data_IF_534326532979
#
_entry.id   IF_534326532979
#
_cell.length_a   1.000
_cell.length_b   1.000
_cell.length_c   1.000
_cell.angle_alpha   90.00
_cell.angle_beta   90.00
_cell.angle_gamma   90.00
#
_symmetry.space_group_name_H-M   'P 1'
#
loop_
_entity.id
_entity.type
_entity.pdbx_description
1 polymer ?
#
# COMPACT_ATOMS: atom_id res chain seq x y z
N UNK A 1 -9.90 2.19 5.80
CA UNK A 1 -9.44 1.10 6.58
C UNK A 1 -7.79 1.87 6.69
N UNK A 2 -7.11 0.77 7.67
CA UNK A 2 -6.07 0.70 8.02
C UNK A 2 -5.13 0.22 7.58
N UNK A 3 -4.17 0.57 7.07
CA UNK A 3 -2.68 0.26 6.85
C UNK A 3 -1.68 -0.59 7.95
N UNK A 4 -0.94 -1.00 7.14
CA UNK A 4 0.55 -1.26 8.16
C UNK A 4 1.70 -1.07 6.95
N UNK A 5 2.61 -0.18 6.56
CA UNK A 5 3.85 -0.40 5.90
C UNK A 5 4.66 -1.69 5.81
N UNK A 6 5.02 -2.52 4.69
CA UNK A 6 5.09 -3.50 4.64
C UNK A 6 6.53 -3.81 3.91
N UNK A 7 7.69 -4.10 3.85
CA UNK A 7 8.60 -4.44 3.10
C UNK A 7 8.80 -6.02 3.17
N UNK A 8 9.89 -6.35 2.05
CA UNK A 8 10.38 -7.83 2.04
C UNK A 8 11.49 -7.89 2.58
N UNK A 9 11.74 -7.46 3.89
CA UNK A 9 12.37 -7.87 5.07
C UNK A 9 13.85 -7.24 4.92
N UNK A 10 13.53 -6.31 3.30
CA UNK A 10 15.22 -5.67 3.14
C UNK A 10 15.11 -4.09 2.46
N UNK A 11 15.61 -3.42 2.90
CA UNK A 11 15.97 -1.93 2.52
C UNK A 11 16.23 -1.97 0.73
N UNK A 12 15.66 -1.09 0.09
CA UNK A 12 16.51 -0.83 -1.13
C UNK A 12 16.09 0.59 -0.89
N UNK A 13 17.31 1.28 -1.61
CA UNK A 13 17.19 3.00 -1.59
C UNK A 13 16.14 2.97 -3.68
N UNK A 14 15.90 2.13 -4.26
CA UNK A 14 14.94 2.51 -5.72
C UNK A 14 13.98 1.99 -5.24
N UNK A 15 13.26 1.78 -3.61
CA UNK A 15 11.64 1.93 -3.28
C UNK A 15 11.33 0.49 -3.74
N UNK A 16 11.90 -0.71 -4.23
CA UNK A 16 11.64 -1.95 -4.85
C UNK A 16 11.09 -2.67 -3.09
N UNK A 17 10.00 -4.24 -3.40
CA UNK A 17 9.89 -4.44 -2.43
C UNK A 17 9.25 -3.78 -1.30
N UNK A 18 8.65 -2.51 -1.19
CA UNK A 18 7.73 -2.00 -0.26
C UNK A 18 6.42 -1.80 -0.85
N UNK A 19 5.26 -1.99 0.37
CA UNK A 19 3.82 -2.39 0.24
C UNK A 19 3.28 -1.95 1.56
N UNK A 20 2.03 -2.11 1.27
CA UNK A 20 1.17 -1.68 2.47
C UNK A 20 0.17 -2.92 2.60
N UNK A 21 0.64 -3.62 3.89
CA UNK A 21 -0.48 -4.56 4.20
C UNK A 21 -1.73 -4.00 5.13
N UNK A 22 -2.79 -4.84 4.19
CA UNK A 22 -4.11 -3.94 4.84
C UNK A 22 -4.70 -5.69 5.90
N UNK A 23 -5.93 -4.78 6.45
CA UNK A 23 -6.46 -6.38 6.83
C UNK A 23 -7.01 -6.87 6.35
N UNK A 24 -7.41 -8.37 5.88
CA UNK A 24 -8.46 -9.01 5.31
C UNK A 24 -9.79 -8.39 4.90
N UNK A 25 -9.98 -8.28 6.16
CA UNK A 25 -11.88 -7.76 6.50
C UNK A 25 -11.82 -6.82 5.85
N UNK A 26 -11.21 -5.87 5.72
CA UNK A 26 -11.07 -4.40 5.33
C UNK A 26 -10.90 -4.50 3.88
N UNK A 27 -9.87 -5.73 3.41
CA UNK A 27 -9.75 -5.60 1.98
C UNK A 27 -11.10 -6.09 1.31
N UNK A 28 -11.77 -7.12 2.07
CA UNK A 28 -13.19 -7.89 1.25
C UNK A 28 -14.22 -6.87 1.51
N UNK A 29 -14.26 -6.31 2.59
CA UNK A 29 -15.45 -4.91 2.43
C UNK A 29 -15.29 -3.84 1.47
N UNK A 30 -14.12 -3.53 1.36
CA UNK A 30 -13.76 -2.00 0.29
C UNK A 30 -13.14 -2.42 -1.11
N UNK A 31 -12.64 -3.73 -1.13
CA UNK A 31 -12.03 -3.90 -2.21
C UNK A 31 -12.83 -4.85 -3.11
N UNK A 32 -13.38 -4.69 -4.35
CA UNK A 32 -13.97 -5.54 -5.08
C UNK A 32 -13.61 -6.54 -5.65
N UNK A 33 -13.67 -8.05 -6.20
CA UNK A 33 -12.74 -9.00 -6.36
C UNK A 33 -13.02 -8.87 -8.31
N UNK A 34 -14.13 -8.06 -8.98
CA UNK A 34 -13.71 -7.54 -10.08
C UNK A 34 -12.30 -6.87 -10.63
N UNK A 35 -12.27 -5.68 -9.91
CA UNK A 35 -11.30 -4.93 -9.87
C UNK A 35 -9.91 -5.69 -9.81
N UNK A 36 -9.16 -5.55 -11.16
CA UNK A 36 -7.62 -5.78 -11.34
C UNK A 36 -6.70 -5.09 -10.94
N UNK A 37 -7.04 -3.73 -10.76
CA UNK A 37 -6.09 -2.61 -10.23
C UNK A 37 -6.67 -1.51 -8.89
N UNK A 38 -5.69 -1.29 -8.50
CA UNK A 38 -6.31 0.10 -7.59
C UNK A 38 -5.71 1.50 -8.23
N UNK A 39 -5.95 2.52 -8.16
CA UNK A 39 -5.44 3.65 -8.06
C UNK A 39 -5.02 4.42 -7.07
N UNK A 40 -4.21 4.81 -6.81
CA UNK A 40 -3.32 5.16 -5.32
C UNK A 40 -2.93 6.80 -5.33
N UNK A 41 -3.35 7.82 -4.32
CA UNK A 41 -2.79 8.72 -4.78
C UNK A 41 -2.21 8.89 -3.52
N UNK A 42 -0.84 8.51 -3.27
CA UNK A 42 0.08 9.14 -2.09
C UNK A 42 -0.02 10.25 -1.53
N UNK A 43 0.24 10.85 -0.03
CA UNK A 43 -0.12 12.04 0.49
C UNK A 43 1.28 12.69 0.46
N UNK A 44 1.17 14.02 -0.20
CA UNK A 44 1.77 14.90 -0.90
C UNK A 44 2.40 14.86 -2.10
N UNK A 45 1.84 13.71 -2.79
CA UNK A 45 1.97 13.15 -4.41
C UNK A 45 0.64 14.42 -4.62
N UNK A 46 0.82 13.92 -6.15
CA UNK A 46 -0.30 15.02 -7.77
C UNK A 46 -0.66 13.78 -8.27
N UNK A 47 -0.38 12.89 -8.86
CA UNK A 47 -0.44 11.64 -9.60
C UNK A 47 -0.90 10.78 -8.92
N UNK A 48 -2.01 9.87 -9.17
CA UNK A 48 -2.80 8.22 -9.06
C UNK A 48 -1.52 7.27 -9.18
N UNK A 49 -0.98 6.37 -9.16
CA UNK A 49 -0.29 5.41 -8.93
C UNK A 49 -1.10 4.01 -9.36
N UNK A 50 -0.99 3.15 -10.38
CA UNK A 50 -1.22 1.90 -11.01
C UNK A 50 -1.02 0.92 -9.82
N UNK A 51 -1.61 0.28 -9.05
CA UNK A 51 -1.12 -1.15 -7.90
C UNK A 51 -2.07 -2.26 -8.76
N UNK A 52 -1.17 -3.01 -9.38
CA UNK A 52 -2.33 -4.74 -9.54
C UNK A 52 -2.71 -5.54 -8.68
N UNK A 53 -3.54 -5.93 -8.49
CA UNK A 53 -4.45 -6.29 -7.57
C UNK A 53 -4.66 -7.65 -7.62
N UNK A 54 -4.64 -8.08 -9.01
CA UNK A 54 -5.26 -9.06 -10.36
C UNK A 54 -4.54 -10.60 -9.75
N UNK A 55 -4.15 -10.36 -8.43
CA UNK A 55 -2.45 -11.85 -8.20
C UNK A 55 -3.52 -12.61 -7.25
N UNK A 56 -3.20 -13.70 -6.78
CA UNK A 56 -3.88 -14.77 -6.31
C UNK A 56 -3.71 -14.80 -4.63
N UNK A 57 -2.46 -14.48 -4.74
CA UNK A 57 -1.74 -14.32 -3.19
C UNK A 57 -2.51 -12.66 -2.59
N UNK A 58 -2.86 -12.09 -3.18
CA UNK A 58 -3.26 -10.72 -2.43
C UNK A 58 -4.75 -11.24 -1.34
N UNK A 59 -5.77 -12.02 -2.84
CA UNK A 59 -6.95 -12.53 -2.26
C UNK A 59 -7.09 -13.77 -1.20
N UNK A 60 -5.91 -14.38 -1.44
CA UNK A 60 -5.54 -15.89 -0.79
C UNK A 60 -4.82 -15.40 1.11
N UNK A 61 -4.43 -14.44 1.21
CA UNK A 61 -4.06 -13.86 2.76
C UNK A 61 -3.02 -13.03 2.82
N UNK A 62 -1.96 -12.69 1.49
CA UNK A 62 -1.19 -11.79 1.39
C UNK A 62 -1.24 -10.56 1.05
N UNK A 63 -2.55 -10.18 1.30
CA UNK A 63 -3.12 -8.74 1.18
C UNK A 63 -2.22 -7.41 1.51
N UNK A 64 -0.93 -7.75 1.15
CA UNK A 64 -0.17 -6.75 0.49
C UNK A 64 -0.17 -5.86 -0.57
N UNK A 65 -0.78 -5.04 -1.11
CA UNK A 65 -0.57 -3.81 -1.61
C UNK A 65 1.02 -3.35 -2.09
N UNK A 66 1.69 -4.23 -2.75
CA UNK A 66 2.99 -3.66 -3.32
C UNK A 66 3.37 -3.52 -4.54
N UNK A 67 3.88 -1.79 -4.60
CA UNK A 67 4.12 -1.19 -5.41
C UNK A 67 5.85 -0.51 -5.30
N UNK A 68 6.57 -0.42 -6.30
CA UNK A 68 8.55 0.76 -6.04
C UNK A 68 7.71 1.97 -5.74
N UNK A 69 6.72 2.94 -6.40
CA UNK A 69 5.96 3.95 -6.18
C UNK A 69 5.91 3.99 -5.11
N UNK A 70 5.45 3.22 -3.81
CA UNK A 70 5.01 3.13 -2.60
C UNK A 70 6.30 3.48 -1.92
N UNK A 71 7.46 2.65 -2.02
CA UNK A 71 8.74 2.70 -1.60
C UNK A 71 9.29 3.70 -1.69
N UNK A 72 9.47 4.83 -2.82
CA UNK A 72 9.85 5.68 -3.20
C UNK A 72 9.72 6.83 -2.18
N UNK A 73 7.76 6.83 -2.31
CA UNK A 73 7.25 7.78 -1.04
C UNK A 73 7.25 7.66 0.09
N UNK A 74 7.62 6.80 0.39
CA UNK A 74 8.04 5.74 1.90
C UNK A 74 9.65 6.47 2.36
N UNK A 75 10.60 6.27 1.42
CA UNK A 75 12.35 6.82 1.60
C UNK A 75 11.68 8.47 1.31
N UNK A 76 11.55 9.13 0.70
CA UNK A 76 11.12 10.23 0.60
C UNK A 76 10.86 11.49 1.41
N UNK A 77 9.40 10.68 2.58
CA UNK A 77 8.96 10.70 4.05
C UNK A 77 9.66 10.33 4.63
N UNK A 78 11.31 9.86 4.63
CA UNK A 78 11.92 9.59 5.88
C UNK A 78 11.22 8.36 6.46
N UNK A 79 10.43 7.44 5.86
CA UNK A 79 9.54 6.49 6.40
C UNK A 79 9.95 4.63 5.70
N UNK A 80 10.86 5.02 4.97
CA UNK A 80 11.71 4.21 4.56
C UNK A 80 12.01 2.65 5.28
N UNK A 81 12.33 3.39 6.30
CA UNK A 81 13.30 2.66 7.38
C UNK A 81 12.27 2.75 8.81
N UNK A 82 12.70 1.58 9.55
CA UNK A 82 11.92 1.57 10.60
C UNK A 82 12.49 0.57 11.58
N UNK A 83 12.48 0.65 13.20
CA UNK A 83 12.82 -0.24 14.03
C UNK A 83 12.35 -1.51 14.03
N UNK A 84 12.70 -2.60 14.34
CA UNK A 84 12.26 -4.01 14.31
C UNK A 84 10.64 -3.82 15.37
N UNK A 85 9.66 -4.62 14.48
CA UNK A 85 8.30 -4.78 14.55
C UNK A 85 7.60 -3.30 14.81
N UNK A 86 8.26 -1.99 14.45
CA UNK A 86 7.28 -0.61 14.69
C UNK A 86 7.25 -0.10 13.23
N UNK A 87 6.55 -0.84 12.21
CA UNK A 87 6.32 0.02 10.78
C UNK A 87 5.52 0.82 10.74
N UNK A 88 5.66 1.89 10.19
CA UNK A 88 4.36 3.04 10.42
C UNK A 88 3.42 2.70 9.47
N UNK A 89 2.50 3.47 9.97
CA UNK A 89 0.48 2.62 9.72
C UNK A 89 0.44 4.23 8.69
N UNK A 90 -0.83 3.51 8.12
CA UNK A 90 -1.46 4.48 7.14
C UNK A 90 -2.92 4.56 6.97
N UNK A 91 -3.25 5.46 6.73
CA UNK A 91 -5.21 4.99 6.55
C UNK A 91 -5.20 4.99 5.24
N UNK A 92 -6.23 3.91 4.52
CA UNK A 92 -6.54 4.34 3.00
C UNK A 92 -8.21 4.92 3.17
N UNK A 93 -7.99 5.86 2.53
CA UNK A 93 -9.12 6.61 2.33
C UNK A 93 -10.17 6.48 1.07
N UNK A 94 -11.31 5.40 1.01
CA UNK A 94 -12.27 5.06 -0.70
C UNK A 94 -12.51 6.56 -1.14
N UNK A 95 -11.59 6.52 -2.05
CA UNK A 95 -12.37 8.29 -2.68
C UNK A 95 -13.55 7.87 -3.60
N UNK A 96 -13.06 6.98 -4.70
CA UNK A 96 -14.46 6.24 -5.81
C UNK A 96 -13.98 5.32 -6.36
N UNK A 97 -14.57 3.98 -6.58
CA UNK A 97 -14.45 2.93 -7.24
C UNK A 97 -13.29 2.31 -6.76
N UNK A 98 -11.88 1.91 -7.55
CA UNK A 98 -11.05 1.72 -6.92
C UNK A 98 -9.63 2.31 -6.90
N UNK A 99 -10.41 3.96 -6.53
CA UNK A 99 -9.75 4.31 -6.31
C UNK A 99 -9.51 5.07 -4.77
N UNK A 100 -8.09 4.95 -4.16
CA UNK A 100 -7.74 5.39 -3.12
C UNK A 100 -6.89 6.83 -2.79
N UNK A 101 -6.87 7.35 -1.99
CA UNK A 101 -6.21 7.81 -1.26
C UNK A 101 -5.13 7.20 0.54
N UNK A 102 -3.75 7.48 0.43
CA UNK A 102 -2.99 7.07 1.51
C UNK A 102 -2.54 8.13 2.13
N UNK A 103 -2.98 7.99 3.77
CA UNK A 103 -1.88 9.16 4.39
C UNK A 103 -1.58 8.33 5.43
N UNK A 104 -0.15 9.35 5.55
CA UNK A 104 -0.06 8.31 7.51
C UNK A 104 -0.74 8.86 8.30
N UNK A 105 -0.60 8.40 9.35
CA UNK A 105 -1.30 8.53 10.92
C UNK A 105 -0.12 8.13 12.22
#
# INVERSE_FOLDING_TARGET
>A
MKGTIWNNGKYYETGAGYGIKIDERDRDKYIKKEWTYLQILLEGEENFIEVNINKRSFWGGCSEIINKEIGKWLIKNNKGRWGKNNPPKVKLILLEENKFRIEFI
#
